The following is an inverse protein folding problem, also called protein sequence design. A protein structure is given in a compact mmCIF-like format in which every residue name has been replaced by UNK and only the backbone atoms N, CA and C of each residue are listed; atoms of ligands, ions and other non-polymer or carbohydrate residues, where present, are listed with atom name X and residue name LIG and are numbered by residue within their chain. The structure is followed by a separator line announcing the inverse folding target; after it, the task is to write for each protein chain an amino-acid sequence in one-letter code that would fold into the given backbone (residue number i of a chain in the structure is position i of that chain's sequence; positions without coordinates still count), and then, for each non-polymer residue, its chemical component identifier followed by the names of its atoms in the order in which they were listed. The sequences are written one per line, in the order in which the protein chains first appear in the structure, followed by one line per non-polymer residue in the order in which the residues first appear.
data_IF_328295656773
#
_entry.id   IF_328295656773
#
_cell.length_a   1.000
_cell.length_b   1.000
_cell.length_c   1.000
_cell.angle_alpha   90.00
_cell.angle_beta   90.00
_cell.angle_gamma   90.00
#
_symmetry.space_group_name_H-M   'P 1'
#
loop_
_entity.id
_entity.type
_entity.pdbx_description
1 polymer ?
#
# COMPACT_ATOMS: atom_id res chain seq x y z
N UNK A 1 6.57 8.34 -22.11
CA UNK A 1 6.05 9.50 -22.95
C UNK A 1 5.68 10.23 -21.37
N UNK A 2 5.55 11.55 -21.41
CA UNK A 2 4.91 12.08 -20.52
C UNK A 2 3.05 12.88 -20.90
N UNK A 3 2.14 12.19 -20.19
CA UNK A 3 1.14 13.33 -20.61
C UNK A 3 0.90 14.07 -19.45
N UNK A 4 0.75 15.44 -19.70
CA UNK A 4 0.02 16.38 -18.55
C UNK A 4 -1.00 15.66 -17.72
N UNK A 5 -1.45 16.96 -17.04
CA UNK A 5 -2.12 16.04 -15.70
C UNK A 5 -3.47 16.72 -16.35
N UNK A 6 -4.50 15.46 -16.34
CA UNK A 6 -6.27 15.77 -16.61
C UNK A 6 -6.22 17.17 -16.14
N UNK A 7 -5.89 17.18 -14.37
CA UNK A 7 -6.80 18.37 -13.92
C UNK A 7 -6.14 19.60 -13.90
N UNK A 8 -4.97 20.04 -14.37
CA UNK A 8 -4.09 20.78 -14.92
C UNK A 8 -4.11 21.88 -15.88
N UNK A 9 -4.26 20.55 -17.01
CA UNK A 9 -4.47 21.51 -18.17
C UNK A 9 -5.40 20.40 -19.15
N UNK A 10 -6.61 20.14 -19.36
CA UNK A 10 -7.74 19.13 -19.68
C UNK A 10 -7.44 19.46 -21.27
N UNK A 11 -7.29 20.36 -21.82
CA UNK A 11 -6.75 20.96 -23.50
C UNK A 11 -5.51 20.08 -23.99
N UNK A 12 -4.11 20.24 -23.18
CA UNK A 12 -3.41 19.91 -23.16
C UNK A 12 -2.86 18.08 -22.81
N UNK A 13 -4.00 17.39 -21.95
CA UNK A 13 -3.81 16.71 -22.00
C UNK A 13 -4.37 15.62 -23.26
N UNK A 14 -6.14 16.11 -23.52
CA UNK A 14 -6.46 15.16 -24.32
C UNK A 14 -5.59 15.31 -26.19
N UNK A 15 -5.31 16.60 -26.12
CA UNK A 15 -4.02 16.76 -26.98
C UNK A 15 -2.72 15.75 -27.00
N UNK A 16 -2.41 15.49 -25.92
CA UNK A 16 -1.32 14.19 -25.82
C UNK A 16 -1.48 13.15 -25.91
N UNK A 17 -3.08 13.02 -25.60
CA UNK A 17 -3.52 11.57 -25.49
C UNK A 17 -3.75 11.58 -27.19
N UNK A 18 -4.46 11.77 -27.89
CA UNK A 18 -5.06 12.16 -29.27
C UNK A 18 -3.17 11.76 -30.16
N UNK A 19 -2.78 12.52 -29.43
CA UNK A 19 -1.50 12.02 -30.57
C UNK A 19 -0.41 10.93 -30.07
N UNK A 20 -0.64 10.64 -29.20
CA UNK A 20 -0.12 9.28 -28.40
C UNK A 20 -0.59 8.13 -28.81
N UNK A 21 -1.92 7.92 -29.04
CA UNK A 21 -2.60 6.90 -29.21
C UNK A 21 -2.66 6.76 -31.17
N UNK A 22 -2.66 8.19 -31.42
CA UNK A 22 -2.37 7.89 -33.26
C UNK A 22 -1.44 7.50 -33.71
N UNK A 23 -0.48 7.54 -32.75
CA UNK A 23 1.23 7.31 -32.85
C UNK A 23 1.83 5.84 -33.12
N UNK A 24 0.89 5.58 -31.63
CA UNK A 24 1.81 4.40 -31.36
C UNK A 24 0.47 3.38 -31.23
N UNK A 25 -0.86 3.11 -31.30
CA UNK A 25 -1.58 2.22 -31.12
C UNK A 25 -1.85 1.18 -32.05
N UNK A 26 -1.07 1.43 -32.89
CA UNK A 26 -0.54 0.15 -34.47
C UNK A 26 0.30 -0.68 -34.21
N UNK A 27 1.79 -0.50 -32.68
CA UNK A 27 2.25 -0.84 -32.40
C UNK A 27 2.29 -2.26 -31.55
N UNK A 28 1.23 -2.29 -31.08
CA UNK A 28 0.76 -2.95 -29.87
C UNK A 28 -0.41 -3.75 -30.09
N UNK A 29 -0.72 -5.25 -29.66
CA UNK A 29 -1.91 -6.05 -29.62
C UNK A 29 -2.56 -5.82 -28.13
N UNK A 30 -1.72 -5.63 -27.37
CA UNK A 30 -2.53 -5.41 -25.74
C UNK A 30 -2.44 -4.01 -25.21
N UNK A 31 -3.18 -3.72 -24.63
CA UNK A 31 -2.69 -2.67 -23.95
C UNK A 31 -3.49 -2.88 -22.41
N UNK A 32 -2.14 -2.76 -21.43
CA UNK A 32 -2.51 -3.27 -19.72
C UNK A 32 -2.57 -2.14 -19.02
N UNK A 33 -3.57 -1.80 -18.83
CA UNK A 33 -4.19 -0.49 -17.52
C UNK A 33 -4.15 -0.81 -16.25
N UNK A 34 -3.08 -0.39 -15.54
CA UNK A 34 -3.06 -0.76 -13.72
C UNK A 34 -3.42 0.56 -13.64
N UNK A 35 -4.06 0.22 -11.96
CA UNK A 35 -4.96 1.74 -11.73
C UNK A 35 -5.31 1.56 -10.19
N UNK A 36 -5.37 2.25 -9.95
CA UNK A 36 -5.88 2.23 -8.15
C UNK A 36 -7.39 2.81 -7.95
N UNK A 37 -7.89 3.26 -9.20
CA UNK A 37 -9.53 4.03 -8.97
C UNK A 37 -10.02 4.04 -10.66
N UNK A 38 -11.32 4.00 -10.94
CA UNK A 38 -11.71 4.25 -12.00
C UNK A 38 -12.26 5.66 -12.06
N UNK A 39 -11.74 6.67 -11.41
CA UNK A 39 -12.12 7.79 -11.54
C UNK A 39 -12.27 8.51 -12.78
N UNK A 40 -11.37 8.14 -13.63
CA UNK A 40 -10.59 8.63 -14.91
C UNK A 40 -10.07 7.06 -15.56
N UNK A 41 -11.19 6.84 -16.64
CA UNK A 41 -10.86 5.21 -17.44
C UNK A 41 -10.25 5.99 -19.38
N UNK A 42 -9.60 7.11 -19.09
CA UNK A 42 -9.13 7.74 -20.16
C UNK A 42 -8.70 6.88 -21.66
N UNK A 43 -8.03 5.61 -20.81
CA UNK A 43 -6.65 5.19 -21.25
C UNK A 43 -7.48 4.32 -22.00
N UNK A 44 -8.35 3.42 -21.31
CA UNK A 44 -8.91 2.56 -21.87
C UNK A 44 -10.10 2.76 -22.90
N UNK A 45 -10.87 4.00 -23.22
CA UNK A 45 -11.55 4.90 -24.09
C UNK A 45 -10.64 4.74 -25.25
N UNK A 46 -9.48 5.53 -25.02
CA UNK A 46 -8.49 5.99 -26.44
C UNK A 46 -7.79 4.58 -26.64
N UNK A 47 -7.43 3.48 -25.79
CA UNK A 47 -6.84 2.20 -26.78
C UNK A 47 -8.32 1.75 -27.35
N UNK A 48 -9.77 1.81 -27.37
CA UNK A 48 -10.37 1.27 -27.43
C UNK A 48 -10.63 1.99 -29.11
N UNK A 49 -10.47 3.49 -29.09
CA UNK A 49 -10.83 4.75 -30.33
C UNK A 49 -10.11 4.02 -31.58
N UNK A 50 -8.42 4.05 -30.89
CA UNK A 50 -7.82 3.48 -31.89
C UNK A 50 -7.26 2.36 -32.11
N UNK A 51 -8.41 1.15 -32.01
CA UNK A 51 -8.43 0.10 -32.28
C UNK A 51 -7.68 -0.96 -31.82
N UNK A 52 -6.51 -1.00 -30.36
CA UNK A 52 -6.19 -1.58 -29.73
C UNK A 52 -7.04 -3.21 -29.26
N UNK A 53 -6.72 -4.31 -29.99
CA UNK A 53 -8.11 -5.58 -29.66
C UNK A 53 -8.44 -6.08 -28.33
N UNK A 54 -6.89 -5.60 -27.48
CA UNK A 54 -7.45 -6.43 -26.35
C UNK A 54 -6.86 -5.45 -25.20
N UNK A 55 -7.29 -5.28 -24.32
CA UNK A 55 -7.73 -3.93 -23.20
C UNK A 55 -8.14 -4.65 -21.96
N UNK A 56 -6.88 -5.15 -21.08
CA UNK A 56 -6.83 -5.26 -20.28
C UNK A 56 -7.13 -4.04 -18.65
N UNK A 57 -7.81 -4.18 -17.59
CA UNK A 57 -7.78 -3.43 -16.33
C UNK A 57 -7.10 -4.31 -15.62
N UNK A 58 -6.64 -3.70 -15.00
CA UNK A 58 -5.69 -4.21 -13.80
C UNK A 58 -5.79 -3.49 -12.59
N UNK A 59 -6.54 -3.96 -11.46
CA UNK A 59 -6.99 -3.16 -10.49
C UNK A 59 -6.35 -3.81 -9.43
N UNK A 60 -5.55 -2.53 -8.48
CA UNK A 60 -4.64 -2.70 -7.56
C UNK A 60 -5.01 -2.26 -6.31
N UNK A 61 -6.50 -2.10 -5.99
CA UNK A 61 -6.76 -0.59 -4.89
C UNK A 61 -8.03 -1.93 -4.66
N UNK A 62 -8.47 -1.90 -3.42
CA UNK A 62 -9.66 -2.17 -2.38
C UNK A 62 -10.60 -1.28 -1.73
N UNK A 63 -10.61 0.20 -1.89
CA UNK A 63 -10.97 1.37 -1.28
C UNK A 63 -10.41 2.86 -2.02
N UNK A 64 -11.18 3.53 -1.71
CA UNK A 64 -11.05 5.00 -2.49
C UNK A 64 -11.17 6.04 -1.02
N UNK A 65 -10.30 6.89 -0.82
CA UNK A 65 -9.69 8.15 0.33
C UNK A 65 -10.99 8.87 -0.19
N UNK A 66 -11.53 9.45 -1.53
CA UNK A 66 -11.90 9.71 -2.37
C UNK A 66 -13.58 10.92 -1.88
N UNK A 67 -13.22 11.96 -2.17
CA UNK A 67 -14.22 13.35 -2.20
C UNK A 67 -15.56 12.94 -2.99
N UNK A 68 -17.03 12.88 -2.44
CA UNK A 68 -18.14 12.51 -2.92
C UNK A 68 -18.09 12.48 -4.55
N UNK A 69 -17.56 13.60 -5.03
CA UNK A 69 -17.89 13.56 -6.79
C UNK A 69 -16.60 12.43 -7.59
N UNK A 70 -15.38 12.23 -6.85
CA UNK A 70 -14.59 11.08 -7.11
C UNK A 70 -15.48 9.84 -7.56
N UNK A 71 -16.39 9.45 -6.01
CA UNK A 71 -17.00 8.43 -5.72
C UNK A 71 -17.92 8.29 -6.96
N UNK A 72 -18.86 9.40 -7.24
CA UNK A 72 -19.47 9.54 -8.14
C UNK A 72 -18.70 8.78 -9.26
N UNK A 73 -17.51 9.44 -10.14
CA UNK A 73 -16.86 8.65 -11.12
C UNK A 73 -16.46 7.73 -10.86
N UNK A 74 -16.16 7.08 -9.71
CA UNK A 74 -15.98 5.66 -9.60
C UNK A 74 -17.18 4.82 -9.92
N UNK A 75 -18.31 5.15 -9.71
CA UNK A 75 -19.67 4.14 -9.85
C UNK A 75 -19.74 4.04 -11.09
N UNK A 76 -19.93 5.42 -11.86
CA UNK A 76 -20.27 5.39 -13.19
C UNK A 76 -19.24 4.77 -14.19
N UNK A 77 -17.80 4.78 -13.83
CA UNK A 77 -17.09 4.21 -14.24
C UNK A 77 -17.05 2.94 -14.41
N UNK A 78 -17.37 1.64 -13.52
CA UNK A 78 -17.57 0.86 -12.48
C UNK A 78 -18.91 0.12 -13.37
N UNK A 79 -19.79 0.40 -14.01
CA UNK A 79 -21.12 0.58 -14.13
C UNK A 79 -21.01 0.02 -16.10
N UNK A 80 -19.93 1.25 -16.80
CA UNK A 80 -19.51 1.37 -18.45
C UNK A 80 -17.95 0.54 -18.70
N UNK A 81 -17.39 0.05 -17.71
CA UNK A 81 -16.14 -0.55 -17.95
C UNK A 81 -15.75 -1.45 -18.72
N UNK A 82 -16.80 -2.61 -18.63
CA UNK A 82 -16.97 -3.34 -19.67
C UNK A 82 -17.73 -3.11 -21.44
N UNK A 83 -17.24 -1.82 -21.19
CA UNK A 83 -17.51 -1.05 -22.82
C UNK A 83 -16.21 -1.32 -23.80
N UNK A 84 -15.32 -0.42 -22.83
CA UNK A 84 -13.67 -0.20 -22.90
C UNK A 84 -13.17 -1.51 -22.65
N UNK A 85 -13.23 -2.51 -21.45
CA UNK A 85 -12.04 -3.39 -21.24
C UNK A 85 -12.64 -4.61 -21.86
N UNK A 86 -11.16 -5.73 -22.43
CA UNK A 86 -11.77 -6.93 -22.53
C UNK A 86 -11.70 -8.28 -21.85
N UNK A 87 -11.04 -7.45 -21.05
CA UNK A 87 -10.58 -8.45 -19.80
C UNK A 87 -10.09 -7.65 -18.24
N UNK A 88 -10.53 -8.22 -17.23
CA UNK A 88 -10.81 -7.67 -15.95
C UNK A 88 -9.48 -8.43 -15.06
N UNK A 89 -8.74 -7.77 -14.47
CA UNK A 89 -7.80 -8.49 -13.48
C UNK A 89 -7.72 -7.31 -12.78
N UNK A 90 -7.67 -8.19 -11.05
CA UNK A 90 -7.01 -7.71 -9.71
C UNK A 90 -5.77 -8.00 -9.10
N UNK A 91 -5.66 -7.61 -8.61
CA UNK A 91 -4.46 -7.75 -7.36
C UNK A 91 -4.92 -9.07 -6.36
N UNK A 92 -6.19 -8.68 -6.07
CA UNK A 92 -7.57 -9.78 -4.87
C UNK A 92 -8.75 -9.66 -5.28
N UNK A 93 -9.47 -10.40 -4.91
CA UNK A 93 -11.04 -10.57 -4.58
C UNK A 93 -11.74 -9.48 -3.89
N UNK A 94 -10.91 -8.33 -2.70
CA UNK A 94 -11.68 -6.98 -2.78
C UNK A 94 -11.13 -5.89 -3.37
N UNK A 95 -9.88 -6.19 -4.34
CA UNK A 95 -9.83 -5.54 -5.33
C UNK A 95 -11.13 -5.92 -6.54
N UNK A 96 -11.30 -6.99 -6.97
CA UNK A 96 -12.34 -6.97 -7.81
C UNK A 96 -13.97 -6.69 -7.37
N UNK A 97 -14.21 -7.01 -5.95
CA UNK A 97 -15.29 -6.15 -5.42
C UNK A 97 -15.72 -4.58 -5.80
N UNK A 98 -14.64 -4.18 -5.42
CA UNK A 98 -15.15 -2.68 -5.13
C UNK A 98 -14.45 -2.31 -6.99
N UNK A 99 -13.53 -2.91 -7.48
CA UNK A 99 -13.79 -2.33 -9.00
C UNK A 99 -14.47 -3.25 -10.32
N UNK A 100 -15.42 -4.35 -9.83
CA UNK A 100 -15.74 -4.93 -11.31
C UNK A 100 -17.43 -5.09 -10.34
N UNK A 101 -18.41 -5.61 -11.52
CA UNK A 101 -19.76 -5.85 -10.99
C UNK A 101 -19.44 -7.36 -11.01
N UNK A 102 -20.35 -8.26 -10.25
CA UNK A 102 -20.58 -9.61 -9.97
C UNK A 102 -20.76 -10.58 -11.08
N UNK A 103 -21.57 -9.05 -12.48
CA UNK A 103 -21.08 -9.89 -13.70
C UNK A 103 -20.25 -10.24 -14.18
N UNK A 104 -18.72 -9.77 -14.14
CA UNK A 104 -17.89 -8.96 -14.88
C UNK A 104 -16.78 -10.42 -13.59
N UNK A 105 -16.86 -10.30 -12.39
CA UNK A 105 -16.22 -11.17 -11.32
C UNK A 105 -17.06 -12.80 -11.76
N UNK A 106 -17.85 -13.19 -12.35
CA UNK A 106 -18.26 -14.51 -12.62
C UNK A 106 -17.79 -14.59 -14.21
N UNK A 107 -17.69 -13.60 -15.03
CA UNK A 107 -16.89 -14.10 -16.61
C UNK A 107 -15.70 -14.87 -16.45
N UNK A 108 -15.57 -15.33 -17.78
CA UNK A 108 -14.45 -16.09 -17.53
C UNK A 108 -13.09 -14.99 -18.48
N UNK A 109 -13.39 -14.01 -18.49
CA UNK A 109 -12.53 -12.72 -18.29
C UNK A 109 -12.05 -11.99 -17.35
N UNK A 110 -12.43 -12.28 -16.18
CA UNK A 110 -12.31 -11.92 -14.96
C UNK A 110 -10.62 -13.17 -14.41
N UNK A 111 -9.86 -12.57 -13.73
CA UNK A 111 -8.64 -12.86 -13.65
C UNK A 111 -8.06 -12.76 -11.96
N UNK A 112 -7.84 -13.37 -11.09
CA UNK A 112 -6.62 -13.01 -9.65
C UNK A 112 -6.01 -13.25 -10.41
N UNK A 113 -4.83 -11.60 -10.33
CA UNK A 113 -3.42 -11.91 -10.98
C UNK A 113 -2.56 -11.23 -9.26
N UNK A 114 -2.29 -12.03 -8.26
CA UNK A 114 -1.59 -11.70 -7.11
C UNK A 114 -0.29 -11.07 -7.68
N UNK A 115 -0.45 -9.53 -6.99
CA UNK A 115 1.22 -8.89 -7.06
C UNK A 115 2.12 -10.31 -6.56
N UNK A 116 3.97 -9.83 -6.84
CA UNK A 116 4.67 -11.05 -6.89
C UNK A 116 5.85 -9.85 -6.32
N UNK A 117 7.11 -10.41 -4.85
CA UNK A 117 7.92 -9.86 -5.27
C UNK A 117 8.91 -10.81 -5.33
N UNK A 118 10.63 -10.42 -5.30
CA UNK A 118 11.56 -10.72 -5.37
C UNK A 118 11.89 -11.28 -4.13
N UNK A 119 11.64 -12.34 -3.59
CA UNK A 119 11.56 -13.38 -2.06
C UNK A 119 13.42 -12.80 -1.72
N UNK A 120 13.94 -13.50 -2.51
CA UNK A 120 15.74 -13.39 -1.81
C UNK A 120 16.25 -12.09 -1.37
N UNK A 121 15.63 -10.92 -1.82
CA UNK A 121 15.94 -9.56 -1.92
C UNK A 121 15.45 -9.54 -0.80
N UNK A 122 14.59 -9.95 0.19
CA UNK A 122 13.92 -9.43 1.42
C UNK A 122 14.25 -10.60 2.77
N UNK A 123 14.68 -11.72 1.92
CA UNK A 123 15.20 -12.75 3.35
C UNK A 123 16.02 -12.27 4.15
N UNK A 124 16.14 -12.78 5.60
CA UNK A 124 16.58 -12.45 6.51
C UNK A 124 17.76 -12.58 6.37
N UNK A 125 18.61 -11.63 7.08
CA UNK A 125 19.98 -11.67 7.46
C UNK A 125 20.67 -10.98 7.97
N UNK A 126 21.07 -11.68 9.29
CA UNK A 126 21.75 -11.30 10.09
C UNK A 126 23.35 -9.93 10.22
N UNK A 127 23.91 -10.17 9.19
CA UNK A 127 25.04 -8.87 9.21
C UNK A 127 24.91 -7.70 8.46
N UNK A 128 22.77 -8.11 8.07
CA UNK A 128 22.42 -6.93 7.25
C UNK A 128 22.43 -6.28 8.48
N UNK A 129 21.23 -7.54 9.62
CA UNK A 129 20.67 -6.26 10.62
C UNK A 129 21.80 -5.52 11.48
N UNK A 130 22.78 -6.08 11.90
CA UNK A 130 23.96 -5.44 12.69
C UNK A 130 24.20 -4.28 11.82
N UNK A 131 24.72 -4.42 10.73
CA UNK A 131 25.00 -3.06 10.13
C UNK A 131 24.25 -2.10 10.46
N UNK A 132 23.06 -2.19 9.33
CA UNK A 132 22.05 -0.90 9.77
C UNK A 132 21.64 -0.72 11.23
N UNK A 133 21.74 -1.56 12.09
CA UNK A 133 21.18 -1.03 13.41
C UNK A 133 22.09 -0.59 14.03
N UNK A 134 23.34 -0.81 13.93
CA UNK A 134 24.73 -0.06 14.19
C UNK A 134 24.88 1.58 13.85
N UNK A 135 24.08 1.62 12.02
CA UNK A 135 24.33 2.78 11.35
C UNK A 135 23.17 3.98 12.08
N UNK A 136 22.11 3.42 12.50
CA UNK A 136 20.92 4.09 13.00
C UNK A 136 21.14 4.17 14.67
N UNK A 137 22.11 3.27 15.25
CA UNK A 137 22.19 3.59 16.81
C UNK A 137 20.52 3.52 17.25
N UNK A 138 20.38 1.78 16.92
CA UNK A 138 19.17 0.92 17.59
C UNK A 138 19.81 0.12 18.11
N UNK A 139 21.34 -0.59 18.59
CA UNK A 139 21.47 -1.57 19.32
C UNK A 139 20.36 -2.15 20.57
N UNK A 140 20.18 -1.13 21.01
CA UNK A 140 19.26 -1.51 22.38
C UNK A 140 17.87 -0.65 22.13
N UNK A 141 17.38 -0.47 21.48
CA UNK A 141 15.60 -0.78 20.78
C UNK A 141 14.90 -1.30 20.20
N UNK A 142 13.58 -1.72 20.64
CA UNK A 142 12.67 -2.29 20.37
C UNK A 142 12.22 -1.72 18.92
N UNK A 143 12.98 -2.17 17.57
CA UNK A 143 12.37 -1.26 16.29
C UNK A 143 10.77 -2.15 15.76
N UNK A 144 10.03 -0.91 15.99
CA UNK A 144 8.42 -1.05 15.29
C UNK A 144 8.71 -0.22 13.65
N UNK A 145 8.65 -0.94 13.04
CA UNK A 145 8.49 -0.70 11.37
C UNK A 145 7.04 -0.11 10.83
N UNK A 146 7.57 0.61 9.54
CA UNK A 146 6.22 1.20 9.27
C UNK A 146 6.96 1.31 7.64
N UNK A 147 6.12 1.00 6.72
CA UNK A 147 6.61 1.46 5.52
C UNK A 147 5.50 1.99 4.88
N UNK A 148 5.13 3.63 4.18
CA UNK A 148 3.78 3.59 3.21
C UNK A 148 4.06 5.00 3.04
N UNK A 149 3.38 5.42 2.15
CA UNK A 149 3.08 7.23 2.22
C UNK A 149 2.25 7.51 3.06
N UNK A 150 2.65 8.71 3.19
CA UNK A 150 2.23 9.97 4.57
C UNK A 150 0.77 10.42 4.01
N UNK A 151 -0.69 9.10 3.78
CA UNK A 151 -1.79 9.59 3.24
C UNK A 151 -2.68 9.19 4.35
N UNK A 152 -4.06 9.37 4.21
CA UNK A 152 -5.03 8.85 4.73
C UNK A 152 -5.39 7.44 4.79
N UNK A 153 -4.92 6.62 3.87
CA UNK A 153 -4.87 5.41 3.49
C UNK A 153 -4.39 4.19 4.45
N UNK A 154 -2.77 4.76 4.89
CA UNK A 154 -1.57 4.13 5.79
C UNK A 154 -2.28 4.97 6.92
N UNK A 155 -2.84 5.85 7.51
CA UNK A 155 -3.40 5.91 9.12
C UNK A 155 -2.31 6.28 9.74
N UNK A 156 -0.87 7.03 9.49
CA UNK A 156 0.13 7.23 10.00
C UNK A 156 -0.56 8.03 11.50
N UNK A 157 -1.52 8.73 11.83
CA UNK A 157 -2.02 9.18 12.59
C UNK A 157 -2.45 7.98 13.89
N UNK A 158 -2.88 7.45 13.54
CA UNK A 158 -3.10 6.36 14.35
C UNK A 158 -2.14 5.33 14.88
N UNK A 159 -1.23 5.00 13.49
CA UNK A 159 0.06 4.58 14.49
C UNK A 159 0.93 4.85 15.46
N UNK A 160 0.97 6.52 15.29
CA UNK A 160 1.91 7.64 16.35
C UNK A 160 1.04 6.96 17.55
N UNK A 161 -0.50 7.18 17.66
CA UNK A 161 -1.25 6.81 18.91
C UNK A 161 -0.88 5.70 19.29
N UNK A 162 -0.76 4.41 18.61
CA UNK A 162 -0.04 3.15 18.91
C UNK A 162 1.11 3.33 19.72
N UNK A 163 2.04 3.72 18.71
CA UNK A 163 3.78 3.94 19.15
C UNK A 163 3.91 4.46 20.68
N UNK A 164 2.32 6.01 20.63
CA UNK A 164 2.72 6.59 21.83
C UNK A 164 2.01 5.49 23.21
N UNK A 165 1.22 4.59 22.69
CA UNK A 165 0.57 4.10 23.42
C UNK A 165 1.72 2.96 24.14
N UNK A 166 2.51 2.26 23.28
CA UNK A 166 3.67 1.26 23.60
C UNK A 166 4.51 1.93 24.47
N UNK A 167 4.97 3.07 24.17
CA UNK A 167 6.23 3.88 25.35
C UNK A 167 5.83 3.87 26.17
N UNK A 168 4.60 3.90 26.66
CA UNK A 168 4.26 3.95 28.05
C UNK A 168 4.60 2.34 28.94
N UNK A 169 4.86 1.44 27.99
CA UNK A 169 4.95 0.43 28.04
C UNK A 169 6.58 -0.43 28.41
N UNK A 170 7.47 0.39 27.40
CA UNK A 170 7.96 -0.12 27.17
C UNK A 170 8.93 1.47 26.43
N UNK A 171 9.77 1.94 27.25
CA UNK A 171 10.68 3.00 26.82
C UNK A 171 11.57 3.08 25.72
N UNK A 172 12.39 1.85 25.86
CA UNK A 172 13.38 1.66 24.98
C UNK A 172 12.74 0.92 23.29
N UNK A 173 11.66 1.56 22.98
CA UNK A 173 11.61 1.61 21.25
C UNK A 173 11.67 2.66 20.33
N UNK A 174 11.91 2.41 19.57
CA UNK A 174 12.03 3.39 18.44
C UNK A 174 10.61 3.12 16.94
N UNK A 175 9.91 4.14 16.71
CA UNK A 175 9.25 3.81 15.37
C UNK A 175 9.92 3.90 14.50
N UNK A 176 10.17 3.21 12.97
CA UNK A 176 10.72 3.54 11.92
C UNK A 176 9.67 3.75 10.88
N UNK A 177 9.65 4.93 10.43
CA UNK A 177 8.47 5.47 9.25
C UNK A 177 9.66 5.75 8.03
N UNK A 178 9.12 4.85 6.93
CA UNK A 178 9.68 4.74 5.65
C UNK A 178 8.92 5.45 4.94
N UNK A 179 9.01 6.58 3.85
CA UNK A 179 7.96 6.98 2.96
C UNK A 179 7.82 8.42 2.99
N UNK A 180 7.58 9.12 2.21
CA UNK A 180 6.85 10.44 1.82
C UNK A 180 5.57 10.56 1.37
N UNK A 181 4.48 12.03 1.51
CA UNK A 181 3.48 12.19 1.35
C UNK A 181 3.03 13.43 1.74
N UNK A 182 1.65 13.96 1.51
CA UNK A 182 1.22 15.08 2.05
C UNK A 182 0.71 15.81 3.41
N UNK A 183 0.64 14.37 4.20
CA UNK A 183 -0.07 14.06 5.68
C UNK A 183 1.59 14.03 6.67
N UNK A 184 2.73 14.37 5.82
CA UNK A 184 3.95 13.87 6.73
C UNK A 184 4.28 15.30 7.86
N UNK A 185 4.13 16.21 7.48
CA UNK A 185 4.08 17.53 8.12
C UNK A 185 3.09 17.59 9.48
N UNK A 186 2.03 17.25 9.39
CA UNK A 186 0.99 17.10 10.39
C UNK A 186 1.55 15.61 11.38
N UNK A 187 2.07 14.76 10.54
CA UNK A 187 2.50 13.73 11.59
C UNK A 187 3.67 13.96 12.57
N UNK A 188 4.56 14.54 12.14
CA UNK A 188 5.60 15.06 12.55
C UNK A 188 5.51 16.63 13.94
N UNK A 189 4.47 17.01 13.60
CA UNK A 189 3.41 18.11 14.34
C UNK A 189 2.91 17.09 15.85
N UNK A 190 2.13 16.05 15.12
CA UNK A 190 2.08 15.13 16.07
C UNK A 190 2.89 14.31 17.04
N UNK A 191 3.99 14.45 16.50
CA UNK A 191 5.20 13.58 17.46
C UNK A 191 5.54 14.45 18.31
N UNK A 192 5.65 16.07 17.45
CA UNK A 192 6.50 17.10 18.40
C UNK A 192 5.18 17.50 19.68
N UNK A 193 4.11 17.34 19.47
CA UNK A 193 2.63 17.38 20.18
C UNK A 193 2.73 16.75 21.53
N UNK A 194 3.05 15.29 21.26
CA UNK A 194 3.11 14.14 22.44
C UNK A 194 4.98 14.11 23.09
N UNK A 195 5.99 15.53 22.55
CA UNK A 195 6.99 14.92 23.19
C UNK A 195 7.48 13.16 22.88
N UNK A 196 7.59 12.46 22.22
CA UNK A 196 8.07 11.63 21.28
C UNK A 196 9.17 11.89 19.99
N UNK A 197 9.58 12.77 20.19
CA UNK A 197 10.88 12.55 18.86
C UNK A 197 11.63 12.37 18.76
N UNK A 198 12.43 11.86 19.76
CA UNK A 198 13.81 11.23 20.43
C UNK A 198 13.10 9.41 19.63
N UNK A 199 12.41 8.81 19.82
CA UNK A 199 11.68 8.04 19.41
C UNK A 199 11.06 7.73 17.98
N UNK A 200 11.12 8.55 16.94
CA UNK A 200 10.81 8.26 15.90
C UNK A 200 11.46 9.08 14.99
N UNK A 201 11.70 7.92 14.08
CA UNK A 201 12.65 8.30 12.83
C UNK A 201 12.07 8.52 11.83
N UNK A 202 12.50 9.59 10.42
CA UNK A 202 11.51 9.68 9.90
C UNK A 202 12.62 9.09 8.45
N UNK A 203 12.41 7.89 8.09
CA UNK A 203 13.48 8.22 6.87
C UNK A 203 13.53 8.20 5.48
N UNK A 204 12.40 9.46 4.96
CA UNK A 204 11.89 9.65 3.69
C UNK A 204 11.84 8.21 2.90
N UNK A 205 11.96 8.46 1.77
CA UNK A 205 11.80 7.40 0.53
C UNK A 205 13.40 7.16 0.39
N UNK A 206 13.42 5.50 0.90
CA UNK A 206 14.75 5.31 0.09
C UNK A 206 14.26 4.05 -0.49
N UNK A 207 15.21 3.46 -1.63
CA UNK A 207 15.30 2.91 -2.09
C UNK A 207 16.03 1.21 -1.74
N UNK A 208 16.37 1.28 -0.95
CA UNK A 208 17.06 0.20 0.01
C UNK A 208 15.86 -0.24 1.73
N UNK A 209 14.73 -0.55 0.78
CA UNK A 209 14.23 -0.34 1.94
C UNK A 209 14.26 -2.19 2.49
N UNK A 210 14.66 -3.23 1.65
CA UNK A 210 14.53 -4.63 2.20
C UNK A 210 15.79 -4.62 3.01
N UNK A 211 16.55 -3.89 2.76
CA UNK A 211 17.33 -3.92 4.29
C UNK A 211 17.37 -3.00 5.95
N UNK A 212 16.58 -2.44 5.51
CA UNK A 212 15.43 -1.51 6.79
C UNK A 212 14.61 -2.13 7.29
N UNK A 213 14.46 -3.26 6.54
CA UNK A 213 13.39 -4.50 7.13
C UNK A 213 14.36 -5.22 7.93
N UNK A 214 15.75 -5.34 7.55
CA UNK A 214 16.46 -6.28 8.37
C UNK A 214 16.73 -5.39 9.94
N UNK A 215 16.69 -4.24 10.17
CA UNK A 215 16.90 -3.68 11.38
C UNK A 215 15.53 -3.70 12.13
N UNK A 216 14.32 -4.05 11.87
CA UNK A 216 12.98 -4.19 12.76
C UNK A 216 12.83 -5.27 13.33
N UNK A 217 12.69 -5.38 14.09
CA UNK A 217 11.92 -6.34 15.17
C UNK A 217 10.13 -7.00 14.82
N UNK A 218 8.94 -6.13 14.48
CA UNK A 218 7.89 -5.79 14.08
C UNK A 218 7.48 -4.78 13.09
N UNK A 219 6.41 -5.53 12.17
CA UNK A 219 6.16 -4.37 11.40
C UNK A 219 4.62 -4.18 11.46
N UNK A 220 4.13 -3.15 11.50
CA UNK A 220 2.89 -2.53 12.13
C UNK A 220 2.57 -1.89 10.43
N UNK A 221 0.91 -2.33 10.04
CA UNK A 221 0.68 -1.55 8.95
C UNK A 221 -1.15 -1.21 9.54
N UNK A 222 -1.12 -0.43 10.22
CA UNK A 222 -3.03 0.44 10.50
C UNK A 222 -4.01 0.75 9.64
N UNK A 223 -3.29 0.34 8.11
CA UNK A 223 -4.19 0.91 6.99
C UNK A 223 -6.14 0.85 6.96
N UNK A 224 -6.48 1.72 6.79
CA UNK A 224 -8.07 2.05 6.66
C UNK A 224 -8.45 1.17 5.44
N UNK A 225 -7.54 1.20 4.42
CA UNK A 225 -8.04 0.29 3.16
C UNK A 225 -6.69 -0.16 2.38
N UNK A 226 -6.83 -1.58 1.88
CA UNK A 226 -5.91 -1.99 0.71
C UNK A 226 -6.06 -3.12 -0.37
N UNK A 227 -5.92 -3.05 -1.25
CA UNK A 227 -5.70 -4.03 -2.02
C UNK A 227 -4.82 -5.79 -1.36
N UNK A 228 -4.13 -5.81 -2.07
CA UNK A 228 -3.02 -6.69 -1.38
C UNK A 228 -1.91 -5.74 -0.99
N UNK A 229 -1.12 -5.40 0.20
CA UNK A 229 -0.02 -4.83 0.58
C UNK A 229 1.16 -5.84 0.49
N UNK A 230 2.13 -5.17 -0.47
CA UNK A 230 3.21 -5.77 -0.75
C UNK A 230 3.94 -5.51 0.06
N UNK A 231 3.83 -4.63 1.02
CA UNK A 231 4.67 -3.93 1.69
C UNK A 231 4.77 -5.25 2.70
N UNK A 232 3.76 -5.48 3.02
CA UNK A 232 3.27 -6.68 4.21
C UNK A 232 3.86 -8.03 3.64
N UNK A 233 3.59 -8.10 2.51
CA UNK A 233 4.32 -9.52 2.04
C UNK A 233 5.96 -9.62 2.22
N UNK A 234 6.22 -8.25 1.74
CA UNK A 234 8.31 -8.04 2.16
C UNK A 234 8.22 -7.99 3.61
N UNK A 235 7.51 -7.30 4.56
CA UNK A 235 7.79 -7.72 5.78
C UNK A 235 8.03 -9.12 6.24
N UNK A 236 7.22 -9.87 6.02
CA UNK A 236 6.63 -11.28 6.16
C UNK A 236 7.72 -11.95 5.42
N UNK A 237 8.34 -11.74 4.26
CA UNK A 237 9.66 -12.10 3.97
C UNK A 237 10.90 -12.19 4.53
N UNK A 238 11.11 -11.00 4.96
CA UNK A 238 12.02 -10.68 5.89
C UNK A 238 11.88 -11.48 7.38
N UNK A 239 11.09 -12.20 8.22
CA UNK A 239 10.86 -12.69 8.76
C UNK A 239 10.46 -11.98 9.98
N UNK A 240 9.58 -10.94 9.89
CA UNK A 240 8.97 -9.94 10.98
C UNK A 240 7.86 -10.72 11.21
N UNK A 241 7.53 -10.44 12.75
CA UNK A 241 5.86 -10.37 12.95
C UNK A 241 5.18 -9.16 12.40
N UNK A 242 3.97 -9.35 11.85
CA UNK A 242 3.21 -8.37 11.38
C UNK A 242 1.64 -7.96 12.27
N UNK A 243 1.77 -6.76 12.48
CA UNK A 243 -0.14 -6.58 13.08
C UNK A 243 -0.61 -5.90 11.88
N UNK A 244 -1.77 -6.45 11.56
CA UNK A 244 -2.38 -5.47 10.34
C UNK A 244 -3.73 -5.31 10.73
N UNK A 245 -4.63 -4.25 10.06
CA UNK A 245 -5.57 -4.36 10.12
C UNK A 245 -6.54 -5.34 10.25
N UNK A 246 -7.32 -5.80 10.75
CA UNK A 246 -8.45 -6.74 10.52
C UNK A 246 -9.92 -6.38 10.00
N UNK A 247 -10.42 -6.99 8.65
CA UNK A 247 -11.85 -6.57 8.26
C UNK A 247 -11.16 -5.61 6.78
N UNK A 248 -10.17 -4.80 6.92
CA UNK A 248 -9.55 -4.22 5.62
C UNK A 248 -8.46 -5.24 4.94
N UNK A 249 -7.57 -5.70 5.33
CA UNK A 249 -6.32 -6.51 4.74
C UNK A 249 -6.77 -7.65 5.07
N UNK A 250 -7.24 -8.60 3.57
CA UNK A 250 -7.51 -10.12 4.10
C UNK A 250 -6.58 -11.17 4.49
N UNK A 251 -6.95 -12.12 4.97
CA UNK A 251 -6.18 -13.14 5.67
C UNK A 251 -5.30 -13.91 4.14
N UNK A 252 -5.56 -13.75 3.27
CA UNK A 252 -4.84 -14.00 2.19
C UNK A 252 -3.22 -13.60 2.04
N UNK A 253 -3.32 -12.45 2.76
CA UNK A 253 -2.21 -11.84 3.13
C UNK A 253 -1.13 -12.03 4.04
N UNK A 254 -1.75 -12.93 4.73
CA UNK A 254 -0.38 -13.96 5.71
C UNK A 254 -0.13 -14.95 5.09
N UNK A 255 0.76 -14.89 4.58
CA UNK A 255 1.48 -15.88 3.95
C UNK A 255 2.71 -16.69 4.77
N UNK A 256 2.50 -16.77 6.04
CA UNK A 256 3.31 -17.00 6.81
C UNK A 256 3.04 -17.42 8.24
N UNK A 257 1.70 -17.43 8.39
CA UNK A 257 1.22 -17.18 9.79
C UNK A 257 1.48 -16.46 10.82
N UNK A 258 2.52 -15.21 10.21
CA UNK A 258 3.19 -14.11 11.31
C UNK A 258 2.06 -13.15 11.38
N UNK A 259 0.91 -13.22 11.07
CA UNK A 259 0.21 -11.56 10.77
C UNK A 259 -0.86 -11.95 11.97
N UNK A 260 -0.77 -11.03 12.91
CA UNK A 260 -2.22 -10.72 13.71
C UNK A 260 -3.02 -9.92 12.98
N UNK A 261 -3.76 -10.18 12.74
CA UNK A 261 -4.77 -9.00 12.43
C UNK A 261 -6.14 -8.52 13.00
N UNK A 262 -5.30 -7.13 13.87
CA UNK A 262 -6.61 -6.26 15.06
C UNK A 262 -7.56 -5.38 14.34
N UNK A 263 -8.48 -5.15 14.78
CA UNK A 263 -10.06 -4.04 14.69
C UNK A 263 -9.60 -3.13 14.25
N UNK A 264 -9.26 -2.21 13.17
CA UNK A 264 -9.50 -0.61 13.51
C UNK A 264 -10.06 -0.18 14.56
N UNK A 265 -11.66 -0.89 14.82
CA UNK A 265 -12.04 -0.19 16.27
C UNK A 265 -11.68 -0.42 17.60
N UNK A 266 -10.68 -1.23 17.63
CA UNK A 266 -9.94 -1.20 18.88
C UNK A 266 -9.06 -0.11 19.02
N UNK A 267 -9.08 0.42 20.14
CA UNK A 267 -8.16 1.77 20.53
C UNK A 267 -6.53 1.60 20.36
N UNK A 268 -5.50 2.36 20.68
CA UNK A 268 -4.35 2.87 20.52
C UNK A 268 -3.77 1.93 21.77
N UNK A 269 -4.36 1.85 22.98
CA UNK A 269 -3.78 1.04 24.23
C UNK A 269 -3.76 -1.10 23.89
N UNK A 270 -4.93 -1.01 23.27
CA UNK A 270 -5.42 -2.38 22.62
C UNK A 270 -4.02 -2.84 21.83
N UNK A 271 -3.68 -2.18 20.69
CA UNK A 271 -2.96 -2.42 19.85
C UNK A 271 -1.45 -2.79 20.45
N UNK A 272 -1.48 -1.71 21.10
CA UNK A 272 0.06 -1.32 22.27
C UNK A 272 -0.04 -2.65 23.20
N UNK A 273 -0.58 -2.79 23.42
CA UNK A 273 -0.44 -4.26 24.54
C UNK A 273 -0.30 -5.43 23.96
N UNK A 274 -0.82 -5.98 23.17
CA UNK A 274 -0.84 -6.56 21.85
C UNK A 274 0.37 -7.00 21.56
N UNK A 275 1.10 -5.97 20.72
CA UNK A 275 2.08 -5.70 20.24
C UNK A 275 3.18 -6.11 21.45
N UNK A 276 3.21 -5.66 23.00
CA UNK A 276 4.22 -5.79 24.07
C UNK A 276 3.78 -6.91 24.45
N UNK A 277 3.02 -7.60 24.68
CA UNK A 277 2.99 -9.08 25.08
C UNK A 277 3.52 -10.21 23.90
N UNK A 278 3.94 -9.59 22.69
CA UNK A 278 4.10 -10.30 21.61
C UNK A 278 5.86 -10.65 21.64
N UNK A 279 6.22 -9.04 22.11
CA UNK A 279 7.65 -8.56 21.94
C UNK A 279 8.49 -9.17 22.99
N UNK A 280 7.64 -9.71 24.06
CA UNK A 280 8.36 -11.06 25.12
C UNK A 280 7.79 -11.62 24.84
N UNK A 281 7.73 -12.75 24.48
CA UNK A 281 7.30 -14.43 23.92
C UNK A 281 8.40 -14.69 22.48
N UNK A 282 8.68 -13.69 21.44
CA UNK A 282 9.37 -13.64 20.38
C UNK A 282 10.61 -14.90 20.39
N UNK A 283 10.47 -15.66 20.11
CA UNK A 283 12.21 -16.86 19.83
C UNK A 283 12.42 -15.94 18.70
N UNK A 284 13.87 -16.01 18.16
CA UNK A 284 14.56 -15.07 17.56
C UNK A 284 13.88 -15.82 15.94
N UNK A 285 14.39 -14.77 15.23
CA UNK A 285 13.71 -14.95 13.32
C UNK A 285 14.90 -15.99 12.71
#
# INVERSE_FOLDING_TARGET
YTIPQRSKDYKAYKKAMDSFFEKHAGEYDVFWYNTCTLTNIDYLVYAKRYGIKKRIIHAHNSGNETTLLRGIFHYLNKARIGIYATDFWSCSMAASKYFYSDKIIASKKHHIINNAIQTDQYAYNEEIRDEIRKEYDLDNYYVIGHVGRFQYQKNHEFLIDIFNAYLKLDDQAVLMLIGQGEGEENIKKKVSDLGIEENVRFMGVRSDVNQLFQAMDIFVLPSRFEGLPLVLIEAQTAGLKCYASKDVITADSDITGHVEFIPLANNAEEWARRIYMNSKTVEDR
#
